data_IF_237604791798
#
_entry.id   IF_237604791798
#
_cell.length_a   1.000
_cell.length_b   1.000
_cell.length_c   1.000
_cell.angle_alpha   90.00
_cell.angle_beta   90.00
_cell.angle_gamma   90.00
#
_symmetry.space_group_name_H-M   'P 1'
#
loop_
_entity.id
_entity.type
_entity.pdbx_description
1 polymer ?
#
# COMPACT_ATOMS: atom_id res chain seq x y z
N UNK A 1 3.25 -3.52 7.18
CA UNK A 1 2.79 -2.13 7.77
C UNK A 1 1.41 -2.16 6.31
N UNK A 2 0.27 -1.62 6.92
CA UNK A 2 -1.50 -1.62 5.68
C UNK A 2 -1.60 0.04 6.29
N UNK A 3 -2.48 -0.65 7.44
CA UNK A 3 -3.23 1.08 7.57
C UNK A 3 -2.97 2.33 8.81
N UNK A 4 -2.59 3.43 8.63
CA UNK A 4 -2.35 4.20 9.90
C UNK A 4 -3.62 5.33 9.91
N UNK A 5 -3.99 5.31 11.51
CA UNK A 5 -4.56 6.19 11.97
C UNK A 5 -4.48 7.85 11.34
N UNK A 6 -5.53 8.79 11.18
CA UNK A 6 -4.93 10.05 10.49
C UNK A 6 -3.68 10.97 11.40
N UNK A 7 -3.69 10.71 12.22
CA UNK A 7 -2.46 11.27 13.29
C UNK A 7 -1.07 10.67 12.93
N UNK A 8 -0.94 9.63 11.60
CA UNK A 8 0.43 8.64 11.40
C UNK A 8 0.17 7.67 12.52
N UNK A 9 -0.24 7.27 13.62
CA UNK A 9 -0.37 6.34 14.29
C UNK A 9 -0.53 5.27 13.60
N UNK A 10 0.16 3.66 13.81
CA UNK A 10 -0.27 2.98 13.24
C UNK A 10 -1.32 1.75 13.32
N UNK A 11 -1.94 1.53 12.29
CA UNK A 11 -2.81 -0.44 13.04
C UNK A 11 -1.84 -1.50 12.84
N UNK A 12 -2.11 -2.15 13.79
CA UNK A 12 -1.36 -3.61 13.75
C UNK A 12 -2.44 -4.60 13.41
N UNK A 13 -3.68 -4.57 12.95
CA UNK A 13 -4.77 -5.46 13.38
C UNK A 13 -5.24 -5.45 12.17
N UNK A 14 -5.84 -4.85 11.01
CA UNK A 14 -6.77 -4.66 10.28
C UNK A 14 -5.85 -5.43 9.33
N UNK A 15 -6.17 -6.02 8.17
CA UNK A 15 -5.62 -7.10 7.64
C UNK A 15 -6.68 -6.92 5.63
N UNK A 16 -7.96 -5.84 5.77
CA UNK A 16 -8.37 -6.10 4.99
C UNK A 16 -8.23 -5.12 3.40
N UNK A 17 -8.90 -5.02 2.80
CA UNK A 17 -8.63 -3.77 1.22
C UNK A 17 -8.83 -2.86 1.91
N UNK A 18 -8.44 -1.69 1.27
CA UNK A 18 -8.94 -0.18 1.44
C UNK A 18 -10.26 0.21 1.88
N UNK A 19 -10.98 -0.52 1.01
CA UNK A 19 -12.61 -0.49 0.79
C UNK A 19 -13.02 -0.76 2.13
N UNK A 20 -12.67 -1.62 2.65
CA UNK A 20 -13.31 -2.73 4.25
C UNK A 20 -12.98 -1.93 5.13
N UNK A 21 -11.96 -0.91 5.41
CA UNK A 21 -11.10 -0.69 6.43
C UNK A 21 -12.05 -0.03 7.46
N UNK A 22 -11.96 0.17 8.81
CA UNK A 22 -13.12 0.71 9.62
C UNK A 22 -12.52 2.14 9.54
N UNK A 23 -13.43 3.01 9.36
CA UNK A 23 -12.94 4.47 9.54
C UNK A 23 -12.30 4.52 10.96
N UNK A 24 -11.64 5.15 11.31
CA UNK A 24 -10.93 6.25 10.69
C UNK A 24 -9.87 5.70 9.92
N UNK A 25 -9.56 4.39 9.89
CA UNK A 25 -8.10 3.87 9.24
C UNK A 25 -7.94 4.42 8.04
N UNK A 26 -6.74 5.11 7.30
CA UNK A 26 -6.35 5.06 6.05
C UNK A 26 -5.28 4.53 6.05
N UNK A 27 -4.83 3.88 4.48
CA UNK A 27 -3.53 3.29 4.19
C UNK A 27 -2.52 4.67 4.75
N UNK A 28 -1.28 3.52 4.73
CA UNK A 28 -0.37 4.56 5.57
C UNK A 28 -0.02 5.62 4.03
N UNK A 29 0.46 4.89 3.46
CA UNK A 29 0.54 6.05 1.59
C UNK A 29 -0.53 7.24 1.38
N UNK A 30 -1.51 7.09 1.99
CA UNK A 30 -2.57 7.98 2.13
C UNK A 30 -2.42 9.09 2.89
N UNK A 31 -1.24 8.74 3.71
CA UNK A 31 -0.76 10.21 4.99
C UNK A 31 -0.01 10.68 3.87
N UNK A 32 0.29 12.49 3.92
CA UNK A 32 1.70 12.44 3.02
C UNK A 32 2.35 12.94 4.10
N UNK A 33 3.39 12.17 3.56
CA UNK A 33 4.86 12.30 3.81
C UNK A 33 5.99 12.99 3.02
N UNK A 34 7.35 13.31 3.75
CA UNK A 34 8.62 13.98 2.84
C UNK A 34 9.38 12.79 1.71
N UNK A 35 9.32 11.66 2.49
CA UNK A 35 9.57 10.58 1.77
C UNK A 35 8.90 10.42 0.71
N UNK A 36 7.16 10.55 0.43
CA UNK A 36 6.52 10.20 -0.95
C UNK A 36 6.47 11.51 -1.68
N UNK A 37 6.84 12.32 -1.55
CA UNK A 37 6.94 13.46 -2.25
C UNK A 37 8.49 13.90 -3.10
N UNK A 38 9.70 13.26 -2.52
CA UNK A 38 10.70 12.98 -3.37
C UNK A 38 11.11 11.51 -3.74
N UNK A 39 10.68 10.67 -2.96
CA UNK A 39 11.03 9.19 -3.63
C UNK A 39 10.06 8.62 -4.14
N UNK A 40 10.22 7.61 -5.49
CA UNK A 40 9.04 6.48 -5.61
C UNK A 40 9.69 5.10 -4.50
N UNK A 41 8.46 4.80 -4.15
CA UNK A 41 8.48 3.68 -2.98
C UNK A 41 7.63 2.58 -3.39
N UNK A 42 8.72 1.60 -3.81
CA UNK A 42 8.12 0.45 -3.91
C UNK A 42 8.39 -0.42 -2.50
N UNK A 43 6.84 -1.12 -2.52
CA UNK A 43 6.83 -1.99 -1.25
C UNK A 43 5.87 -3.61 -1.53
N UNK A 44 5.85 -4.36 -0.58
CA UNK A 44 4.66 -5.88 -0.67
C UNK A 44 4.39 -5.76 1.23
N UNK A 45 4.19 -7.24 0.93
CA UNK A 45 3.02 -7.36 2.30
C UNK A 45 1.48 -7.37 2.23
N UNK A 46 1.54 -6.72 1.46
CA UNK A 46 0.18 -6.35 1.53
C UNK A 46 -0.71 -7.11 -0.22
N UNK A 47 -1.07 -8.14 0.02
CA UNK A 47 -1.35 -8.69 -1.06
C UNK A 47 -3.10 -8.37 -1.39
N UNK A 48 -3.78 -7.87 -0.42
CA UNK A 48 -5.57 -7.79 -0.35
C UNK A 48 -5.44 -5.95 -1.19
N UNK A 49 -4.38 -5.98 -1.38
CA UNK A 49 -4.17 -4.18 -2.26
C UNK A 49 -3.82 -4.64 -3.71
N UNK A 50 -3.62 -5.85 -4.26
CA UNK A 50 -3.55 -6.59 -5.40
C UNK A 50 -2.39 -5.63 -6.19
N UNK A 51 -1.75 -5.01 -5.97
CA UNK A 51 -1.10 -4.16 -6.59
C UNK A 51 -2.05 -2.41 -7.36
N UNK A 52 -3.20 -2.60 -6.86
CA UNK A 52 -4.17 -1.03 -7.32
C UNK A 52 -4.34 -0.08 -6.04
N UNK A 53 -4.35 0.66 -6.42
CA UNK A 53 -5.13 1.69 -5.63
C UNK A 53 -4.00 3.13 -5.10
N UNK A 54 -3.09 2.71 -5.29
CA UNK A 54 -1.55 3.60 -5.48
C UNK A 54 -1.32 4.45 -5.58
N UNK A 55 -1.11 5.55 -5.33
CA UNK A 55 -0.65 6.82 -6.22
C UNK A 55 0.40 7.03 -6.87
N UNK A 56 0.92 7.74 -7.62
CA UNK A 56 1.81 7.95 -8.54
C UNK A 56 3.17 8.08 -7.97
N UNK A 57 3.98 7.66 -7.89
CA UNK A 57 5.51 7.00 -7.23
C UNK A 57 5.43 5.96 -6.31
N UNK A 58 4.44 5.40 -6.26
CA UNK A 58 4.06 4.23 -5.13
C UNK A 58 3.61 3.27 -5.58
N UNK A 59 4.60 1.93 -5.20
CA UNK A 59 4.61 0.67 -6.29
C UNK A 59 4.16 -0.38 -5.25
N UNK A 60 2.86 -1.01 -5.39
CA UNK A 60 2.99 -1.97 -4.95
C UNK A 60 2.76 -3.30 -5.27
N UNK A 61 4.17 -4.09 -4.66
CA UNK A 61 4.58 -5.08 -5.83
C UNK A 61 4.08 -6.74 -5.03
N UNK A 62 3.25 -6.61 -4.04
CA UNK A 62 2.54 -7.81 -3.63
C UNK A 62 1.45 -8.16 -4.06
N UNK A 63 1.13 -8.84 -5.15
CA UNK A 63 0.01 -9.20 -6.34
C UNK A 63 -0.74 -11.04 -5.16
N UNK A 64 -0.23 -10.89 -4.13
CA UNK A 64 -0.26 -12.32 -3.80
C UNK A 64 -0.01 -13.74 -4.12
N UNK A 65 1.17 -13.06 -4.35
CA UNK A 65 1.85 -14.75 -5.49
C UNK A 65 1.58 -16.35 -4.91
N UNK A 66 1.84 -15.90 -3.71
CA UNK A 66 1.93 -17.46 -3.08
C UNK A 66 0.08 -18.03 -2.60
N UNK A 67 -1.13 -16.92 -3.18
CA UNK A 67 -2.21 -17.38 -3.31
C UNK A 67 -2.64 -17.77 -4.31
N UNK A 68 -1.81 -18.25 -5.42
CA UNK A 68 -2.35 -18.49 -6.36
C UNK A 68 -2.63 -16.79 -7.74
N UNK A 69 -2.09 -15.84 -7.40
CA UNK A 69 -1.85 -14.30 -8.38
C UNK A 69 -0.53 -14.42 -8.56
N UNK A 70 -0.49 -13.63 -9.63
CA UNK A 70 0.88 -13.07 -10.36
C UNK A 70 1.23 -11.90 -9.97
N UNK A 71 3.01 -12.45 -10.06
CA UNK A 71 3.57 -10.88 -9.40
C UNK A 71 3.86 -10.18 -10.44
N UNK A 72 3.25 -8.30 -10.37
CA UNK A 72 3.64 -7.37 -10.70
C UNK A 72 4.76 -7.14 -10.83
N UNK A 73 5.68 -6.54 -11.88
CA UNK A 73 6.98 -6.04 -11.53
C UNK A 73 6.49 -4.76 -12.38
N UNK A 74 6.65 -3.51 -12.19
CA UNK A 74 6.18 -2.60 -12.83
C UNK A 74 7.55 -2.07 -13.39
N UNK A 75 8.04 -1.88 -14.78
CA UNK A 75 8.63 -1.54 -15.54
C UNK A 75 8.95 -0.08 -14.66
N UNK A 76 10.19 0.31 -14.36
CA UNK A 76 11.10 1.63 -14.10
C UNK A 76 10.78 1.84 -15.47
N UNK A 77 10.00 2.91 -16.04
CA UNK A 77 10.64 3.70 -17.33
C UNK A 77 11.45 4.67 -16.94
N UNK A 78 12.54 4.78 -17.51
CA UNK A 78 13.45 5.85 -17.54
C UNK A 78 12.52 7.26 -17.85
#
# INVERSE_FOLDING_TARGET
>A
MRFCFPNGQLDMYSKESPEEAPAPLKPWFAIPGPVAEEYSIAFGHWASLEGKGTPEGIYALDTGCCWGWVINLPALGR
#
